data_IF_932534913756
#
_entry.id   IF_932534913756
#
_cell.length_a   1.000
_cell.length_b   1.000
_cell.length_c   1.000
_cell.angle_alpha   90.00
_cell.angle_beta   90.00
_cell.angle_gamma   90.00
#
_symmetry.space_group_name_H-M   'P 1'
#
loop_
_entity.id
_entity.type
_entity.pdbx_description
1 polymer ?
#
# COMPACT_ATOMS: atom_id res chain seq x y z
N UNK A 1 0.30 -22.67 -2.95
CA UNK A 1 0.14 -21.31 -2.37
C UNK A 1 0.20 -19.94 -2.96
N UNK A 2 -1.00 -19.15 -2.60
CA UNK A 2 -1.30 -17.87 -3.35
C UNK A 2 -0.38 -16.91 -2.64
N UNK A 3 0.55 -16.28 -3.85
CA UNK A 3 1.41 -15.17 -3.23
C UNK A 3 1.04 -14.39 -2.05
N UNK A 4 -0.51 -13.95 -1.72
CA UNK A 4 -1.13 -13.27 -1.07
C UNK A 4 -1.30 -13.42 0.41
N UNK A 5 -1.08 -14.83 0.42
CA UNK A 5 -0.99 -15.70 1.83
C UNK A 5 -0.76 -15.39 2.72
N UNK A 6 1.42 -14.70 2.18
CA UNK A 6 1.68 -14.47 3.45
C UNK A 6 1.16 -12.98 4.37
N UNK A 7 0.44 -11.89 3.11
CA UNK A 7 -0.59 -10.61 4.12
C UNK A 7 -1.20 -11.24 4.77
N UNK A 8 -2.19 -12.09 5.02
CA UNK A 8 -3.16 -12.68 5.90
C UNK A 8 -2.57 -13.52 6.95
N UNK A 9 -1.47 -13.99 6.53
CA UNK A 9 -0.31 -14.88 8.20
C UNK A 9 -0.21 -13.43 8.61
N UNK A 10 0.25 -12.50 8.15
CA UNK A 10 1.06 -11.62 8.64
C UNK A 10 -0.01 -10.88 9.53
N UNK A 11 -1.12 -10.69 8.75
CA UNK A 11 -1.98 -9.41 9.35
C UNK A 11 -2.97 -10.28 10.80
N UNK A 12 -2.65 -11.61 10.82
CA UNK A 12 -3.96 -12.50 11.66
C UNK A 12 -3.08 -11.94 13.18
N UNK A 13 -1.18 -12.12 12.88
CA UNK A 13 -1.24 -11.61 14.47
C UNK A 13 -0.69 -10.45 14.92
N UNK A 14 -0.74 -8.93 13.61
CA UNK A 14 -0.56 -7.51 13.63
C UNK A 14 -1.62 -6.73 13.55
N UNK A 15 -2.46 -6.97 12.85
CA UNK A 15 -3.15 -6.14 12.54
C UNK A 15 -4.25 -4.91 13.20
N UNK A 16 -4.73 -5.89 14.41
CA UNK A 16 -5.27 -5.00 15.57
C UNK A 16 -4.10 -4.06 15.98
N UNK A 17 -2.91 -4.39 16.61
CA UNK A 17 -2.06 -3.10 17.23
C UNK A 17 -2.07 -2.60 16.09
N UNK A 18 -1.85 -2.95 14.90
CA UNK A 18 -1.86 -1.66 13.70
C UNK A 18 -3.05 -0.71 14.07
N UNK A 19 -4.42 -1.23 13.74
CA UNK A 19 -5.25 -0.48 13.64
C UNK A 19 -5.29 0.39 15.30
N UNK A 20 -5.11 -0.33 15.77
CA UNK A 20 -5.41 0.62 17.78
C UNK A 20 -4.12 1.50 17.15
N UNK A 21 -2.87 1.46 17.30
CA UNK A 21 -2.24 2.53 16.99
C UNK A 21 -2.56 3.62 15.99
N UNK A 22 -2.69 3.49 14.67
CA UNK A 22 -3.43 4.56 13.88
C UNK A 22 -4.61 5.29 14.33
N UNK A 23 -5.56 4.64 15.18
CA UNK A 23 -6.77 4.92 16.04
C UNK A 23 -6.00 6.33 17.08
N UNK A 24 -4.99 5.64 17.63
CA UNK A 24 -4.23 6.57 18.65
C UNK A 24 -3.70 8.24 18.07
N UNK A 25 -3.73 7.79 16.52
CA UNK A 25 -2.88 8.99 15.92
C UNK A 25 -1.22 8.72 16.41
N UNK A 26 -0.35 7.87 16.51
CA UNK A 26 1.02 6.96 16.57
C UNK A 26 0.86 5.86 16.23
N UNK A 27 1.99 5.67 15.26
CA UNK A 27 2.51 4.50 15.16
C UNK A 27 3.50 4.05 16.12
N UNK A 28 4.25 2.82 16.46
CA UNK A 28 4.81 2.39 17.61
C UNK A 28 5.73 1.17 17.09
N UNK A 29 4.75 0.76 16.69
CA UNK A 29 5.57 -1.06 16.31
C UNK A 29 5.68 -0.54 14.58
N UNK A 30 6.63 -2.09 14.41
CA UNK A 30 7.20 -2.19 12.93
C UNK A 30 6.26 -2.94 12.23
N UNK A 31 5.31 -2.57 11.57
CA UNK A 31 4.48 -3.34 10.74
C UNK A 31 3.45 -2.70 8.94
N UNK A 32 4.29 -2.13 8.74
CA UNK A 32 4.06 -0.95 7.43
C UNK A 32 4.07 -1.64 6.61
N UNK A 33 4.79 -3.44 6.27
CA UNK A 33 5.42 -3.67 4.94
C UNK A 33 4.50 -4.46 4.61
N UNK A 34 3.26 -4.67 5.88
CA UNK A 34 2.16 -6.15 5.29
C UNK A 34 0.78 -5.55 5.60
N UNK A 35 0.95 -4.24 5.88
CA UNK A 35 -0.48 -3.67 6.65
C UNK A 35 -1.37 -2.19 5.65
N UNK A 36 0.16 -2.03 5.04
CA UNK A 36 0.44 -0.82 3.98
C UNK A 36 0.98 -1.32 2.96
N UNK A 37 0.92 -2.55 2.51
CA UNK A 37 2.19 -2.89 1.35
C UNK A 37 2.03 -1.94 -0.41
N UNK A 38 3.40 -1.66 -0.54
CA UNK A 38 3.46 -1.44 -2.03
C UNK A 38 4.20 -2.25 -2.64
N UNK A 39 4.80 -1.56 -4.49
CA UNK A 39 5.17 -2.51 -5.13
C UNK A 39 7.05 -2.73 -4.07
N UNK A 40 7.23 -3.72 -4.57
CA UNK A 40 8.32 -4.83 -4.42
C UNK A 40 9.69 -4.13 -4.58
N UNK A 41 10.05 -3.41 -5.70
CA UNK A 41 10.77 -2.61 -6.45
C UNK A 41 11.03 -1.46 -5.69
N UNK A 42 10.37 -0.99 -4.96
CA UNK A 42 10.73 0.36 -3.78
C UNK A 42 11.29 -0.18 -2.94
N UNK A 43 11.01 -1.33 -2.55
CA UNK A 43 11.84 -2.01 -1.27
C UNK A 43 13.49 -1.86 -1.30
N UNK A 44 14.29 -1.67 -0.32
CA UNK A 44 15.81 -2.06 0.01
C UNK A 44 15.58 -3.11 0.78
N UNK A 45 15.11 -3.42 1.99
CA UNK A 45 15.40 -4.46 2.68
C UNK A 45 14.70 -5.79 1.84
N UNK A 46 15.59 -6.76 2.85
CA UNK A 46 14.82 -8.25 2.58
C UNK A 46 13.01 -8.25 3.11
N UNK A 47 13.04 -7.48 4.17
CA UNK A 47 11.36 -7.66 4.80
C UNK A 47 10.41 -6.74 3.56
N UNK A 48 11.24 -5.65 3.12
CA UNK A 48 10.41 -5.06 1.80
C UNK A 48 10.05 -5.64 0.84
N UNK A 49 11.23 -6.20 0.34
CA UNK A 49 10.93 -6.84 -0.98
C UNK A 49 9.95 -8.32 -0.90
N UNK A 50 10.21 -9.44 0.36
CA UNK A 50 9.81 -10.10 0.52
C UNK A 50 7.75 -9.93 0.68
N UNK A 51 7.69 -8.87 1.45
CA UNK A 51 5.91 -8.29 1.46
C UNK A 51 5.76 -7.36 0.31
N UNK A 52 6.41 -6.80 -0.81
CA UNK A 52 5.87 -6.01 -1.74
C UNK A 52 5.28 -6.49 -2.67
N UNK A 53 4.14 -6.10 -3.04
CA UNK A 53 3.70 -6.28 -4.06
C UNK A 53 3.99 -6.11 -5.64
N UNK A 54 3.88 -7.26 -6.25
CA UNK A 54 4.54 -7.60 -7.19
C UNK A 54 4.57 -6.52 -8.46
N UNK A 55 2.92 -6.77 -9.38
CA UNK A 55 2.53 -5.57 -9.94
C UNK A 55 1.33 -5.08 -9.71
N UNK A 56 0.65 -4.66 -10.67
CA UNK A 56 -0.76 -4.09 -10.52
C UNK A 56 -1.72 -5.05 -10.75
N UNK A 57 -1.68 -6.04 -11.21
CA UNK A 57 -1.95 -7.58 -11.37
C UNK A 57 -2.42 -8.08 -9.84
N UNK A 58 -1.16 -8.08 -9.16
CA UNK A 58 -1.12 -8.37 -7.78
C UNK A 58 -1.97 -7.71 -6.31
N UNK A 59 -2.02 -6.24 -6.86
CA UNK A 59 -2.74 -5.22 -6.69
C UNK A 59 -3.88 -5.33 -6.32
N UNK A 60 -4.75 -5.54 -8.03
CA UNK A 60 -5.75 -6.30 -8.01
C UNK A 60 -6.47 -7.30 -7.56
N UNK A 61 -5.56 -9.02 -7.33
CA UNK A 61 -5.97 -9.68 -6.48
C UNK A 61 -5.72 -9.74 -4.91
N UNK A 62 -4.75 -8.87 -4.87
CA UNK A 62 -5.00 -8.39 -2.88
C UNK A 62 -6.32 -8.08 -2.60
N UNK A 63 -6.59 -7.13 -3.85
CA UNK A 63 -8.02 -6.69 -3.27
C UNK A 63 -9.21 -6.91 -3.40
N UNK A 64 -9.58 -8.57 -4.19
CA UNK A 64 -10.08 -9.44 -4.16
C UNK A 64 -10.65 -10.33 -3.13
N UNK A 65 -9.34 -10.37 -2.47
CA UNK A 65 -9.42 -11.14 -1.20
C UNK A 65 -10.91 -9.97 0.30
N UNK A 66 -11.17 -11.02 0.37
CA UNK A 66 -12.26 -9.86 1.27
C UNK A 66 -11.54 -9.71 2.62
N UNK A 67 -10.59 -10.43 3.61
CA UNK A 67 -9.66 -10.19 4.73
C UNK A 67 -8.95 -8.63 4.31
N UNK A 68 -8.48 -9.27 3.22
CA UNK A 68 -7.28 -8.06 2.82
C UNK A 68 -7.71 -6.57 2.49
N UNK A 69 -8.86 -6.75 1.80
CA UNK A 69 -9.56 -5.43 1.67
C UNK A 69 -10.22 -4.94 2.25
N UNK A 70 -11.08 -5.67 2.92
CA UNK A 70 -11.05 -5.19 4.30
C UNK A 70 -10.52 -4.26 6.04
N UNK A 71 -9.04 -4.72 5.90
CA UNK A 71 -8.46 -4.56 6.55
C UNK A 71 -7.67 -3.15 6.13
N UNK A 72 -7.89 -3.45 4.66
CA UNK A 72 -6.73 -2.19 4.14
C UNK A 72 -8.11 -0.93 4.26
N UNK A 73 -9.13 -1.30 3.73
CA UNK A 73 -10.32 0.27 3.97
C UNK A 73 -10.19 0.41 5.29
N UNK A 74 -10.61 -0.47 6.15
CA UNK A 74 -10.98 0.08 7.73
C UNK A 74 -9.87 1.03 8.41
N UNK A 75 -8.57 0.54 8.03
CA UNK A 75 -7.60 1.08 8.67
C UNK A 75 -7.25 2.64 7.57
N UNK A 76 -7.67 2.46 6.52
CA UNK A 76 -7.15 3.70 5.44
C UNK A 76 -8.00 4.66 6.31
N UNK A 77 -9.18 4.25 6.34
CA UNK A 77 -10.44 4.98 7.14
C UNK A 77 -10.34 5.79 8.22
N UNK A 78 -9.52 4.68 9.39
CA UNK A 78 -9.33 5.21 10.74
C UNK A 78 -7.94 6.31 10.16
N UNK A 79 -7.41 6.04 9.34
CA UNK A 79 -5.99 7.57 9.04
C UNK A 79 -6.66 8.56 8.67
N UNK A 80 -7.24 8.44 7.66
CA UNK A 80 -8.36 9.32 6.87
C UNK A 80 -9.00 10.10 7.98
N UNK A 81 -9.79 9.78 9.01
CA UNK A 81 -10.33 10.42 9.59
C UNK A 81 -9.83 11.00 11.27
N UNK A 82 -8.44 10.88 11.26
CA UNK A 82 -7.62 11.53 12.42
C UNK A 82 -7.71 13.18 12.28
N UNK A 83 -7.64 13.57 13.29
CA UNK A 83 -7.73 15.76 13.03
C UNK A 83 -6.50 15.99 12.76
N UNK A 84 -5.27 15.12 12.22
CA UNK A 84 -4.16 15.55 12.57
C UNK A 84 -4.05 15.45 11.03
N UNK A 85 -3.23 17.01 10.39
CA UNK A 85 -2.70 16.40 8.86
C UNK A 85 -1.37 16.14 8.44
N UNK A 86 -0.89 15.63 9.78
CA UNK A 86 1.04 15.44 10.26
C UNK A 86 1.02 14.36 9.71
N UNK A 87 1.13 13.68 8.35
CA UNK A 87 1.26 12.15 8.44
C UNK A 87 2.77 11.66 9.01
N UNK A 88 3.65 12.59 8.89
CA UNK A 88 4.84 12.01 9.50
C UNK A 88 4.87 12.49 11.37
N UNK A 89 4.18 12.66 11.90
CA UNK A 89 4.02 12.79 13.25
C UNK A 89 3.20 11.67 13.66
N UNK A 90 2.23 11.14 12.48
CA UNK A 90 1.66 9.74 13.17
C UNK A 90 2.55 8.64 12.61
N UNK A 91 2.68 8.49 11.73
CA UNK A 91 3.84 7.11 11.38
C UNK A 91 5.33 7.45 11.32
N UNK A 92 6.42 8.47 11.14
CA UNK A 92 7.39 8.60 11.05
C UNK A 92 7.90 8.38 9.56
N UNK A 93 9.28 8.60 9.72
CA UNK A 93 10.12 8.83 8.48
C UNK A 93 10.63 7.15 8.47
N UNK A 94 10.66 6.29 7.18
CA UNK A 94 10.65 6.79 6.39
C UNK A 94 9.00 6.25 6.11
N UNK A 95 7.64 6.03 7.03
CA UNK A 95 6.93 5.11 6.54
C UNK A 95 6.12 6.21 5.89
N UNK A 96 5.95 7.62 6.47
CA UNK A 96 5.20 8.55 5.70
C UNK A 96 5.21 8.21 3.80
N UNK A 97 6.39 7.81 3.89
CA UNK A 97 6.56 7.99 2.12
C UNK A 97 5.88 6.19 2.10
N UNK A 98 5.87 5.41 2.48
CA UNK A 98 5.41 3.89 2.22
C UNK A 98 4.24 4.22 2.28
N UNK A 99 3.11 4.98 2.67
CA UNK A 99 1.88 5.18 3.04
C UNK A 99 1.16 5.68 1.82
N UNK A 100 2.15 6.83 1.09
CA UNK A 100 1.53 7.07 -0.46
C UNK A 100 2.16 6.46 -1.27
N UNK A 101 3.21 5.68 -1.45
CA UNK A 101 3.20 4.43 -2.10
C UNK A 101 2.10 3.61 -2.25
N UNK A 102 1.56 3.19 -0.82
CA UNK A 102 0.23 2.24 -1.04
C UNK A 102 -0.84 2.61 -1.25
N UNK A 103 -0.82 3.63 -1.01
CA UNK A 103 -2.22 4.32 -1.34
C UNK A 103 -2.28 5.02 -2.73
N UNK A 104 -1.06 5.21 -3.25
CA UNK A 104 -1.38 5.40 -5.02
C UNK A 104 -1.58 4.14 -5.52
N UNK A 105 -0.87 2.98 -5.05
CA UNK A 105 -0.93 1.90 -6.02
C UNK A 105 -2.48 1.39 -5.86
N UNK A 106 -3.05 1.54 -4.94
CA UNK A 106 -4.10 0.57 -4.64
C UNK A 106 -5.41 1.52 -5.28
N UNK A 107 -5.22 2.92 -5.15
CA UNK A 107 -5.72 3.67 -5.50
C UNK A 107 -5.83 3.04 -7.52
N UNK A 108 -4.68 3.17 -8.13
CA UNK A 108 -4.69 3.12 -9.60
C UNK A 108 -5.14 1.54 -9.83
N UNK A 109 -4.73 0.30 -8.95
CA UNK A 109 -5.42 -1.24 -9.07
C UNK A 109 -7.04 -0.86 -8.53
N UNK A 110 -7.69 -0.34 -8.33
CA UNK A 110 -9.09 -0.13 -7.50
C UNK A 110 -10.14 1.01 -8.16
N UNK A 111 -9.72 2.31 -8.70
CA UNK A 111 -10.07 3.59 -8.72
C UNK A 111 -11.22 4.02 -7.65
N UNK A 112 -10.96 3.51 -6.11
CA UNK A 112 -11.67 3.47 -5.20
C UNK A 112 -11.23 4.93 -4.98
N UNK A 113 -12.04 6.07 -4.28
CA UNK A 113 -11.49 7.24 -4.03
C UNK A 113 -11.51 7.52 -2.01
N UNK A 114 -10.91 6.12 -1.62
CA UNK A 114 -10.84 6.15 -0.21
C UNK A 114 -9.42 6.66 -0.33
N UNK A 115 -8.53 5.89 -0.70
CA UNK A 115 -7.66 6.03 -1.12
C UNK A 115 -6.68 7.28 -1.45
N UNK A 116 -7.58 7.68 -2.61
CA UNK A 116 -6.82 8.81 -3.08
C UNK A 116 -7.46 10.32 -2.24
N UNK A 117 -8.70 10.15 -1.20
CA UNK A 117 -8.95 11.04 0.41
C UNK A 117 -7.55 11.19 1.09
N UNK A 118 -6.72 10.01 1.04
CA UNK A 118 -5.56 9.80 2.07
C UNK A 118 -4.17 10.83 1.17
N UNK A 119 -4.68 10.69 0.08
CA UNK A 119 -3.39 11.14 -0.70
C UNK A 119 -4.24 12.98 -0.58
N UNK A 120 -4.74 13.58 -1.29
CA UNK A 120 -5.42 15.03 -0.80
C UNK A 120 -5.43 15.34 0.69
N UNK A 121 -5.27 14.79 1.47
CA UNK A 121 -5.46 15.05 2.90
C UNK A 121 -3.75 15.42 3.44
N UNK A 122 -3.08 14.26 3.38
CA UNK A 122 -1.84 14.08 3.74
C UNK A 122 -0.37 14.82 2.67
N UNK A 123 -0.81 14.52 1.53
CA UNK A 123 0.12 14.45 0.65
C UNK A 123 -0.14 15.56 -0.70
N UNK A 124 -0.64 16.76 -0.46
CA UNK A 124 -1.07 18.01 -0.68
C UNK A 124 -1.71 17.25 -2.40
N UNK A 125 -2.68 16.15 -2.34
CA UNK A 125 -2.98 15.53 -3.69
C UNK A 125 -1.50 15.03 -4.71
N UNK A 126 -0.59 14.41 -4.33
CA UNK A 126 0.46 13.91 -5.36
C UNK A 126 0.96 12.73 -5.06
N UNK A 127 0.33 12.29 -6.16
CA UNK A 127 0.69 10.12 -5.66
C UNK A 127 2.24 10.48 -5.92
N UNK A 128 2.03 9.01 -5.73
CA UNK A 128 4.28 8.80 -5.44
C UNK A 128 4.33 8.61 -7.09
N UNK A 129 4.97 9.43 -7.39
CA UNK A 129 5.84 9.34 -8.74
C UNK A 129 6.93 8.11 -9.30
N UNK A 130 7.18 7.29 -7.81
CA UNK A 130 7.95 6.25 -8.47
C UNK A 130 6.91 4.97 -8.68
N UNK A 131 6.04 4.93 -7.82
CA UNK A 131 4.95 4.03 -7.90
C UNK A 131 4.56 4.07 -9.39
N UNK A 132 4.43 5.56 -9.97
CA UNK A 132 3.37 5.71 -10.97
C UNK A 132 4.56 4.97 -12.41
N UNK A 133 5.41 4.91 -12.33
CA UNK A 133 6.78 5.10 -13.23
C UNK A 133 7.03 3.75 -12.99
N UNK A 134 7.13 3.13 -12.12
CA UNK A 134 7.07 1.72 -12.00
C UNK A 134 6.32 0.96 -12.54
N UNK A 135 4.92 1.17 -12.55
CA UNK A 135 4.03 0.56 -13.19
C UNK A 135 3.52 0.83 -14.33
N UNK A 136 4.39 2.21 -15.30
CA UNK A 136 4.52 2.18 -16.58
C UNK A 136 5.26 1.59 -17.50
N UNK A 137 6.64 1.41 -16.88
CA UNK A 137 7.43 1.05 -17.11
C UNK A 137 7.21 -0.74 -17.22
N UNK A 138 6.43 -1.44 -16.15
CA UNK A 138 5.61 -2.68 -16.27
C UNK A 138 4.84 -2.77 -17.11
N UNK A 139 3.99 -1.85 -17.61
CA UNK A 139 3.09 -2.08 -18.75
C UNK A 139 3.48 -1.91 -20.10
N UNK A 140 4.88 -1.28 -20.28
CA UNK A 140 5.61 -1.07 -21.41
C UNK A 140 6.28 -2.32 -21.69
N UNK A 141 6.69 -2.84 -20.44
CA UNK A 141 7.21 -4.50 -20.96
C UNK A 141 6.41 -4.94 -21.11
N UNK A 142 5.16 -5.48 -20.79
CA UNK A 142 4.24 -6.45 -21.63
C UNK A 142 3.84 -5.79 -22.36
N UNK A 143 3.42 -4.57 -22.71
CA UNK A 143 3.76 -4.40 -24.07
C UNK A 143 4.15 -5.39 -25.12
N UNK A 144 5.69 -4.52 -25.10
CA UNK A 144 6.95 -5.65 -25.68
C UNK A 144 6.96 -6.74 -25.71
N UNK A 145 7.00 -8.13 -24.44
CA UNK A 145 7.02 -9.10 -24.76
C UNK A 145 5.49 -10.09 -25.40
N UNK A 146 4.80 -8.55 -25.62
CA UNK A 146 3.64 -9.41 -26.28
C UNK A 146 3.41 -9.34 -28.34
N UNK A 147 3.84 -8.26 -28.21
CA UNK A 147 4.68 -7.45 -29.74
C UNK A 147 6.04 -8.97 -30.30
N UNK A 148 6.67 -9.17 -29.54
CA UNK A 148 7.80 -10.40 -29.52
C UNK A 148 7.32 -11.89 -29.85
N UNK A 149 5.88 -11.99 -29.62
CA UNK A 149 5.16 -13.32 -29.77
C UNK A 149 4.90 -13.39 -31.02
N UNK A 150 4.97 -12.03 -31.99
CA UNK A 150 3.86 -12.48 -32.94
C UNK A 150 5.34 -12.04 -34.26
#
# INVERSE_FOLDING_TARGET
>A
MNSIDKFIKAQEKDYELALNEIKSGKKRSHWIWYIFPQLSSLGFSSTAKYYGIKDLEEAKEYLKNDILRSHLEEITNELLMLPSNDILSIVGYPDNLKINSCMTLFYLASDNELYKKVIDKYYNSKMDENTIKLLEIQKWMRWIRKKRMF
#
